data_IF_003513741323
#
_entry.id   IF_003513741323
#
_cell.length_a   1.000
_cell.length_b   1.000
_cell.length_c   1.000
_cell.angle_alpha   90.00
_cell.angle_beta   90.00
_cell.angle_gamma   90.00
#
_symmetry.space_group_name_H-M   'P 1'
#
loop_
_entity.id
_entity.type
_entity.pdbx_description
1 polymer ?
#
# COMPACT_ATOMS: atom_id res chain seq x y z
N UNK A 1 -14.28 12.08 -6.97
CA UNK A 1 -14.14 10.56 -6.95
C UNK A 1 -12.87 10.66 -7.97
N UNK A 2 -12.27 9.45 -8.10
CA UNK A 2 -11.15 8.93 -8.85
C UNK A 2 -12.14 8.17 -10.25
N UNK A 3 -11.71 8.46 -11.32
CA UNK A 3 -12.22 7.89 -12.38
C UNK A 3 -10.42 6.79 -12.85
N UNK A 4 -11.06 5.26 -12.57
CA UNK A 4 -10.37 4.10 -12.75
C UNK A 4 -10.56 3.64 -14.54
N UNK A 5 -9.19 3.75 -14.67
CA UNK A 5 -9.10 3.33 -16.34
C UNK A 5 -8.07 2.17 -16.20
N UNK A 6 -8.33 1.00 -17.19
CA UNK A 6 -7.61 -0.29 -17.39
C UNK A 6 -6.62 0.02 -18.19
N UNK A 7 -5.62 -0.20 -17.95
CA UNK A 7 -4.58 0.03 -19.06
C UNK A 7 -3.92 -1.27 -19.44
N UNK A 8 -3.98 -1.36 -20.83
CA UNK A 8 -3.32 -2.44 -21.88
C UNK A 8 -1.57 -2.15 -22.02
N UNK A 9 -1.08 -1.26 -21.05
CA UNK A 9 0.59 -0.96 -21.42
C UNK A 9 1.09 -1.80 -20.25
N UNK A 10 2.46 -2.48 -20.25
CA UNK A 10 2.78 -3.11 -19.47
C UNK A 10 3.78 -2.50 -18.17
N UNK A 11 3.38 -0.68 -18.34
CA UNK A 11 4.38 -0.45 -17.68
C UNK A 11 3.07 0.77 -16.13
N UNK A 12 3.12 0.39 -15.25
CA UNK A 12 2.37 1.84 -14.27
C UNK A 12 2.72 3.03 -14.34
N UNK A 13 2.05 4.18 -14.24
CA UNK A 13 1.95 5.49 -14.02
C UNK A 13 1.11 5.92 -13.01
N UNK A 14 1.85 7.04 -12.13
CA UNK A 14 1.28 6.92 -11.57
C UNK A 14 0.10 6.31 -10.35
N UNK A 15 0.58 4.89 -9.58
CA UNK A 15 -0.35 4.42 -9.38
C UNK A 15 -1.43 4.25 -8.01
N UNK A 16 -2.43 4.29 -8.19
CA UNK A 16 -3.94 5.15 -7.63
C UNK A 16 -3.48 3.79 -6.28
N UNK A 17 -3.12 2.67 -6.29
CA UNK A 17 -3.06 1.75 -5.21
C UNK A 17 -1.69 1.45 -4.54
N UNK A 18 -1.82 1.23 -3.31
CA UNK A 18 -0.79 1.16 -2.53
C UNK A 18 -0.42 -0.21 -2.21
N UNK A 19 0.62 -0.60 -1.59
CA UNK A 19 0.99 -1.90 -0.97
C UNK A 19 0.27 -2.72 0.03
N UNK A 20 -0.60 -3.80 0.25
CA UNK A 20 -1.09 -4.44 1.19
C UNK A 20 -0.24 -4.42 2.39
N UNK A 21 0.86 -4.43 2.57
CA UNK A 21 1.92 -4.77 3.86
C UNK A 21 1.62 -3.20 4.38
N UNK A 22 1.29 -2.10 3.27
CA UNK A 22 1.15 -0.59 4.24
C UNK A 22 0.10 -0.44 4.58
N UNK A 23 -1.10 -0.51 4.24
CA UNK A 23 -2.23 -0.80 4.67
C UNK A 23 -2.27 -1.60 6.21
N UNK A 24 -1.55 -2.83 6.38
CA UNK A 24 -1.66 -3.50 7.71
C UNK A 24 -0.37 -2.79 8.75
N UNK A 25 0.45 -2.03 8.24
CA UNK A 25 0.98 -1.40 8.99
C UNK A 25 0.22 0.11 9.62
N UNK A 26 -0.11 0.47 8.97
CA UNK A 26 -1.55 0.99 9.59
C UNK A 26 -2.33 1.06 9.76
N UNK A 27 -3.05 -0.13 10.28
CA UNK A 27 -3.80 -0.96 11.12
C UNK A 27 -3.37 -1.30 12.27
N UNK A 28 -2.21 -1.81 12.44
CA UNK A 28 -1.24 -2.13 13.68
C UNK A 28 -0.60 -0.46 14.11
N UNK A 29 -0.43 0.40 13.75
CA UNK A 29 -0.01 1.52 14.47
C UNK A 29 -1.22 2.13 15.16
N UNK A 30 -2.55 1.83 14.95
CA UNK A 30 -3.90 1.88 15.50
C UNK A 30 -3.97 1.38 17.19
N UNK A 31 -3.01 0.55 17.05
CA UNK A 31 -2.72 -0.44 18.66
C UNK A 31 -2.28 0.06 19.14
N UNK A 32 -2.25 0.42 20.90
CA UNK A 32 -1.52 0.63 21.59
C UNK A 32 -0.45 0.11 21.78
N UNK A 33 1.12 0.67 21.80
CA UNK A 33 1.91 -0.33 22.47
C UNK A 33 2.58 -0.87 21.18
N UNK A 34 2.01 -1.27 19.90
CA UNK A 34 2.37 -2.24 18.67
C UNK A 34 3.96 -1.43 17.79
N UNK A 35 4.55 -2.73 17.64
CA UNK A 35 5.92 -1.79 16.57
C UNK A 35 5.64 -2.66 15.03
N UNK A 36 4.64 -2.47 14.52
CA UNK A 36 4.92 -3.10 13.23
C UNK A 36 5.90 -2.67 12.32
N UNK A 37 6.29 -4.35 11.82
CA UNK A 37 7.63 -4.74 11.05
C UNK A 37 8.01 -5.37 9.72
N UNK A 38 8.65 -4.45 8.74
CA UNK A 38 8.37 -4.98 7.19
C UNK A 38 9.51 -6.00 7.27
N UNK A 39 8.61 -7.13 6.90
CA UNK A 39 9.49 -8.59 6.53
C UNK A 39 9.64 -8.22 5.19
N UNK A 40 11.31 -7.56 4.54
CA UNK A 40 11.73 -7.44 2.88
C UNK A 40 12.64 -6.97 3.28
N UNK A 41 13.47 -6.62 2.18
CA UNK A 41 14.26 -5.19 1.77
C UNK A 41 13.77 -3.74 2.05
N UNK A 42 15.01 -3.76 3.01
CA UNK A 42 14.88 -1.85 3.53
C UNK A 42 14.99 -1.02 2.23
#
# INVERSE_FOLDING_TARGET
MAIVTVSNKALTVNPLKQSQALGATLAFLGLKGTMPLFHGSQ
#
